data_IF_767220888638
#
_entry.id   IF_767220888638
#
_cell.length_a   1.000
_cell.length_b   1.000
_cell.length_c   1.000
_cell.angle_alpha   90.00
_cell.angle_beta   90.00
_cell.angle_gamma   90.00
#
_symmetry.space_group_name_H-M   'P 1'
#
loop_
_entity.id
_entity.type
_entity.pdbx_description
1 polymer ?
#
# COMPACT_ATOMS: atom_id res chain seq x y z
N UNK A 1 11.16 -8.93 6.79
CA UNK A 1 11.06 -8.42 5.92
C UNK A 1 10.12 -8.64 4.27
N UNK A 2 10.27 -7.70 3.90
CA UNK A 2 10.53 -7.77 2.06
C UNK A 2 10.93 -8.95 1.47
N UNK A 3 10.43 -9.37 0.82
CA UNK A 3 11.04 -10.54 -0.48
C UNK A 3 11.87 -10.36 -0.94
N UNK A 4 12.00 -8.89 -1.78
CA UNK A 4 12.47 -8.30 -2.67
C UNK A 4 13.82 -7.65 -1.82
N UNK A 5 13.35 -7.20 -0.95
CA UNK A 5 14.74 -6.53 -0.31
C UNK A 5 15.76 -7.83 0.38
N UNK A 6 15.18 -9.17 0.71
CA UNK A 6 15.78 -10.26 1.14
C UNK A 6 16.77 -10.62 0.28
N UNK A 7 16.14 -10.68 -1.21
CA UNK A 7 16.92 -11.42 -2.52
C UNK A 7 17.88 -10.14 -2.78
N UNK A 8 17.84 -8.88 -2.84
CA UNK A 8 18.43 -7.88 -3.03
C UNK A 8 19.57 -7.96 -1.87
N UNK A 9 19.74 -7.65 -0.60
CA UNK A 9 20.77 -7.70 0.19
C UNK A 9 21.76 -9.17 0.07
N UNK A 10 20.89 -10.32 -0.04
CA UNK A 10 21.64 -11.68 -0.14
C UNK A 10 22.57 -12.01 -1.93
N UNK A 11 22.17 -11.04 -2.56
CA UNK A 11 22.89 -10.71 -4.11
C UNK A 11 24.31 -9.61 -4.04
N UNK A 12 25.52 -10.43 -4.35
CA UNK A 12 26.72 -9.57 -3.52
C UNK A 12 27.05 -8.59 -5.30
N UNK A 13 25.97 -8.69 -5.95
CA UNK A 13 25.72 -7.75 -7.41
C UNK A 13 25.29 -6.37 -7.06
N UNK A 14 24.44 -6.23 -5.66
CA UNK A 14 23.73 -5.34 -5.13
C UNK A 14 24.22 -4.64 -3.95
N UNK A 15 24.34 -3.45 -3.67
CA UNK A 15 24.14 -2.73 -2.43
C UNK A 15 23.30 -1.84 -2.13
N UNK A 16 22.34 -2.53 -1.41
CA UNK A 16 20.96 -2.03 -1.21
C UNK A 16 21.14 -0.98 0.25
N UNK A 17 20.60 0.22 -0.07
CA UNK A 17 20.55 0.91 0.83
C UNK A 17 18.97 1.94 1.12
N UNK A 18 18.70 2.17 2.52
CA UNK A 18 17.39 3.00 2.42
C UNK A 18 17.43 4.29 2.82
N UNK A 19 16.29 5.42 2.25
CA UNK A 19 16.35 6.56 2.42
C UNK A 19 14.95 6.28 3.43
N UNK A 20 14.98 6.28 4.45
CA UNK A 20 13.69 6.42 5.45
C UNK A 20 13.02 7.72 6.26
N UNK A 21 11.86 8.24 5.76
CA UNK A 21 11.21 9.62 6.23
C UNK A 21 10.03 9.00 6.51
N UNK A 22 9.29 9.88 6.62
CA UNK A 22 7.67 10.16 7.17
C UNK A 22 7.76 9.60 8.64
N UNK A 23 6.56 8.39 8.57
CA UNK A 23 5.92 7.58 9.46
C UNK A 23 6.84 6.72 10.41
N UNK A 24 7.83 6.37 9.07
CA UNK A 24 8.74 5.03 9.68
C UNK A 24 9.60 6.20 11.25
N UNK A 25 9.51 7.29 10.98
CA UNK A 25 10.39 7.77 12.62
C UNK A 25 9.48 8.72 13.24
N UNK A 26 8.34 8.29 13.07
CA UNK A 26 7.47 9.05 13.95
C UNK A 26 6.79 7.70 15.30
N UNK A 27 7.20 8.08 16.42
CA UNK A 27 6.77 7.46 17.83
C UNK A 27 4.92 7.08 17.69
N UNK A 28 4.42 8.29 17.14
CA UNK A 28 2.66 8.50 17.00
C UNK A 28 2.49 7.55 16.04
N UNK A 29 3.28 6.55 14.83
CA UNK A 29 2.53 5.93 14.18
C UNK A 29 3.46 4.81 13.78
N UNK A 30 4.03 4.66 15.56
CA UNK A 30 4.70 3.25 15.85
C UNK A 30 6.33 2.65 15.78
N UNK A 31 6.67 3.91 15.10
CA UNK A 31 8.20 4.06 14.38
C UNK A 31 8.87 3.00 14.32
N UNK A 32 8.13 2.51 13.06
CA UNK A 32 8.37 1.29 12.01
C UNK A 32 10.04 1.39 11.58
N UNK A 33 10.89 2.12 12.00
CA UNK A 33 12.02 2.22 11.56
C UNK A 33 12.97 1.11 12.28
N UNK A 34 12.18 0.58 13.52
CA UNK A 34 12.98 0.27 14.30
C UNK A 34 12.86 -1.36 13.39
N UNK A 35 11.53 -1.59 12.99
CA UNK A 35 11.54 -3.20 12.30
C UNK A 35 12.26 -3.24 10.97
N UNK A 36 12.76 -2.06 10.19
CA UNK A 36 13.78 -1.95 9.35
C UNK A 36 15.22 -2.46 9.87
N UNK A 37 15.57 -1.63 10.68
CA UNK A 37 16.85 -2.08 11.69
C UNK A 37 16.38 -3.87 12.12
N UNK A 38 15.65 -4.39 12.47
CA UNK A 38 15.23 -5.72 13.20
C UNK A 38 15.39 -6.63 11.66
N UNK A 39 14.67 -6.48 10.92
CA UNK A 39 15.02 -6.91 9.41
C UNK A 39 16.64 -6.92 8.89
N UNK A 40 17.51 -6.16 8.96
CA UNK A 40 18.60 -6.22 9.36
C UNK A 40 19.10 -5.16 8.01
N UNK A 41 18.05 -4.06 7.54
CA UNK A 41 18.29 -3.29 5.84
C UNK A 41 19.48 -2.02 6.37
N UNK A 42 19.92 -2.34 5.67
CA UNK A 42 21.10 -0.85 5.88
C UNK A 42 20.53 0.42 5.46
N UNK A 43 20.24 1.45 6.63
CA UNK A 43 19.47 2.87 6.13
C UNK A 43 21.01 3.74 5.45
N UNK A 44 20.82 4.12 4.56
CA UNK A 44 21.76 5.16 4.33
C UNK A 44 21.37 6.56 4.89
N UNK A 45 20.21 6.52 5.00
CA UNK A 45 19.77 7.75 5.45
C UNK A 45 18.71 8.08 6.17
N UNK A 46 18.09 8.63 7.60
CA UNK A 46 16.95 8.54 8.32
C UNK A 46 16.41 10.09 8.10
N UNK A 47 15.50 10.54 8.04
CA UNK A 47 15.31 12.18 7.72
C UNK A 47 13.69 12.27 9.11
N UNK A 48 13.76 12.70 9.80
CA UNK A 48 12.62 13.10 10.55
C UNK A 48 11.89 14.24 10.04
N UNK A 49 11.29 13.78 9.24
CA UNK A 49 10.62 14.72 8.43
C UNK A 49 9.33 15.01 8.51
N UNK A 50 8.37 13.88 9.01
CA UNK A 50 6.63 14.14 9.73
C UNK A 50 6.52 15.29 10.76
N UNK A 51 5.77 16.39 10.00
CA UNK A 51 5.09 17.30 10.93
C UNK A 51 3.83 16.64 12.19
N UNK A 52 3.89 17.14 13.21
CA UNK A 52 2.35 16.53 13.84
C UNK A 52 1.28 17.57 13.92
N UNK A 53 0.81 17.16 12.58
CA UNK A 53 -0.24 17.69 12.45
C UNK A 53 -0.95 17.32 10.89
N UNK A 54 -2.29 17.09 11.44
CA UNK A 54 -3.13 16.54 9.91
C UNK A 54 -3.85 17.36 9.00
N UNK A 55 -3.16 18.38 8.87
CA UNK A 55 -3.41 19.44 7.57
C UNK A 55 -3.09 19.09 6.48
N UNK A 56 -3.81 19.64 5.08
CA UNK A 56 -3.50 19.44 3.74
C UNK A 56 -1.77 20.18 3.58
N UNK A 57 -1.54 21.38 4.67
CA UNK A 57 -0.46 21.86 4.05
C UNK A 57 1.10 20.89 5.17
N UNK A 58 0.79 20.54 6.30
CA UNK A 58 1.52 19.77 7.21
C UNK A 58 1.98 19.02 5.96
N UNK A 59 1.30 17.92 5.10
CA UNK A 59 1.96 17.12 4.18
C UNK A 59 3.11 17.47 3.28
N UNK A 60 2.38 18.71 2.86
CA UNK A 60 3.46 19.07 1.60
C UNK A 60 4.67 19.81 2.44
N UNK A 61 4.62 20.15 3.48
CA UNK A 61 5.73 21.10 4.35
C UNK A 61 6.74 19.41 4.71
N UNK A 62 5.68 18.65 4.89
CA UNK A 62 6.63 17.10 5.58
C UNK A 62 7.60 16.83 4.38
N UNK A 63 6.84 16.88 3.10
CA UNK A 63 7.56 16.27 2.00
C UNK A 63 8.13 17.31 1.58
N UNK A 64 8.59 18.38 1.54
CA UNK A 64 9.92 19.59 1.75
C UNK A 64 10.63 19.09 2.07
N UNK A 65 10.56 18.66 3.55
CA UNK A 65 11.76 18.58 4.51
C UNK A 65 12.94 17.12 4.19
N UNK A 66 11.77 15.82 4.22
CA UNK A 66 12.37 15.20 3.28
C UNK A 66 13.14 14.82 2.27
N UNK A 67 12.66 15.79 0.82
CA UNK A 67 13.37 15.92 -0.42
C UNK A 67 14.79 16.95 0.37
N UNK A 68 14.69 18.18 1.13
CA UNK A 68 15.29 18.87 1.26
C UNK A 68 16.55 17.79 1.89
N UNK A 69 16.31 17.08 3.04
CA UNK A 69 17.40 16.47 3.83
C UNK A 69 17.92 15.45 3.15
N UNK A 70 17.58 14.87 2.30
CA UNK A 70 17.81 14.19 1.11
C UNK A 70 18.69 14.37 0.05
N UNK A 71 18.80 15.80 -0.58
CA UNK A 71 19.60 15.89 -1.96
C UNK A 71 20.97 15.64 -1.60
N UNK A 72 21.99 16.15 -0.66
CA UNK A 72 23.08 15.80 -0.33
C UNK A 72 23.54 14.15 -0.15
N UNK A 73 22.91 13.71 0.80
CA UNK A 73 23.40 12.39 0.85
C UNK A 73 22.87 11.69 -0.50
N UNK A 74 21.98 11.78 -1.36
CA UNK A 74 22.04 10.98 -2.54
C UNK A 74 22.85 12.02 -3.17
N UNK A 75 23.17 12.88 -3.68
CA UNK A 75 24.30 13.50 -4.63
C UNK A 75 25.10 12.77 -4.44
N UNK A 76 25.73 12.75 -2.60
CA UNK A 76 27.28 11.87 -2.19
C UNK A 76 27.16 10.12 -2.88
N UNK A 77 26.45 10.01 -2.49
CA UNK A 77 25.85 8.85 -2.64
C UNK A 77 26.39 8.19 -4.15
N UNK A 78 25.53 9.18 -4.71
CA UNK A 78 25.57 8.81 -6.09
C UNK A 78 25.56 6.82 -6.37
N UNK A 79 23.83 6.95 -6.01
CA UNK A 79 23.51 5.01 -6.24
C UNK A 79 23.21 4.89 -7.46
N UNK A 80 23.46 3.47 -8.06
CA UNK A 80 23.36 3.47 -9.63
C UNK A 80 22.06 3.60 -10.12
N UNK A 81 20.96 3.37 -8.86
CA UNK A 81 19.30 3.52 -9.18
C UNK A 81 18.82 3.84 -7.88
N UNK A 82 17.52 4.47 -8.14
CA UNK A 82 16.95 5.20 -7.07
C UNK A 82 15.21 4.23 -7.08
N UNK A 83 15.07 3.13 -5.98
CA UNK A 83 13.60 2.31 -6.76
C UNK A 83 12.60 3.34 -5.37
N UNK A 84 11.17 3.67 -5.98
CA UNK A 84 10.79 3.76 -4.92
C UNK A 84 8.55 3.23 -5.95
N UNK A 85 7.80 3.14 -4.70
CA UNK A 85 6.60 2.57 -4.62
C UNK A 85 5.93 2.93 -4.18
N UNK A 86 4.54 3.03 -5.06
CA UNK A 86 2.98 3.55 -4.72
C UNK A 86 3.13 4.92 -5.44
N UNK A 87 2.21 5.98 -4.66
CA UNK A 87 2.05 7.22 -5.39
C UNK A 87 1.30 8.00 -4.01
N UNK A 88 2.33 7.80 -2.96
CA UNK A 88 2.27 9.21 -1.91
C UNK A 88 3.76 10.07 -2.27
N UNK A 89 3.89 11.20 -1.58
CA UNK A 89 4.67 12.39 -1.67
C UNK A 89 6.26 11.50 -1.63
N UNK A 90 6.46 10.57 -0.78
CA UNK A 90 7.71 10.04 -1.25
C UNK A 90 8.87 9.68 -2.71
N UNK A 91 7.12 9.03 -3.18
CA UNK A 91 7.24 8.49 -4.92
C UNK A 91 7.78 10.12 -5.71
N UNK A 92 7.28 10.75 -5.24
CA UNK A 92 7.47 12.09 -5.80
C UNK A 92 8.95 12.62 -5.86
N UNK A 93 9.50 12.62 -4.43
CA UNK A 93 10.74 12.76 -3.96
C UNK A 93 11.68 11.69 -4.38
N UNK A 94 11.43 10.50 -4.50
CA UNK A 94 12.33 9.77 -5.44
C UNK A 94 12.20 10.22 -6.94
N UNK A 95 11.40 10.52 -7.67
CA UNK A 95 11.33 10.67 -9.10
C UNK A 95 12.31 11.88 -9.10
N UNK A 96 11.54 12.73 -8.37
CA UNK A 96 12.58 14.02 -8.62
C UNK A 96 14.51 14.13 -8.35
N UNK A 97 14.44 13.64 -6.75
CA UNK A 97 15.67 13.57 -7.14
C UNK A 97 16.55 12.73 -8.35
N UNK A 98 15.98 11.61 -8.60
CA UNK A 98 16.33 10.70 -10.15
C UNK A 98 16.74 11.58 -10.85
N UNK A 99 15.57 12.21 -11.62
CA UNK A 99 15.29 13.15 -12.83
C UNK A 99 16.47 14.43 -12.46
N UNK A 100 16.78 14.90 -11.46
CA UNK A 100 17.54 15.90 -11.36
C UNK A 100 18.77 15.92 -10.69
N UNK A 101 18.80 14.82 -10.37
CA UNK A 101 20.38 14.19 -9.85
C UNK A 101 21.36 13.65 -11.13
N UNK A 102 20.18 13.03 -12.24
CA UNK A 102 20.55 12.25 -13.36
C UNK A 102 20.85 10.39 -13.26
N UNK A 103 20.48 10.22 -12.05
CA UNK A 103 20.27 8.70 -11.57
C UNK A 103 18.57 8.03 -11.86
N UNK A 104 19.55 7.01 -12.85
CA UNK A 104 18.06 6.00 -13.16
C UNK A 104 16.97 5.64 -12.21
N UNK A 105 15.89 5.51 -11.97
CA UNK A 105 14.57 5.53 -11.73
C UNK A 105 14.00 4.42 -11.80
N UNK A 106 13.52 3.60 -11.11
CA UNK A 106 12.52 2.16 -11.04
C UNK A 106 11.18 2.63 -10.33
N UNK A 107 10.02 2.94 -10.65
CA UNK A 107 8.97 2.95 -10.33
C UNK A 107 8.08 1.41 -10.22
N UNK A 108 7.95 1.37 -9.14
CA UNK A 108 7.13 0.56 -8.84
C UNK A 108 5.05 0.53 -8.22
N UNK A 109 4.49 0.00 -9.67
CA UNK A 109 2.52 0.40 -9.15
C UNK A 109 2.84 1.66 -9.74
N UNK A 110 3.39 2.15 -10.80
CA UNK A 110 3.04 3.57 -11.97
C UNK A 110 1.87 2.46 -13.05
N UNK A 111 1.23 3.49 -12.95
CA UNK A 111 0.07 3.54 -14.33
C UNK A 111 -1.35 2.39 -13.63
N UNK A 112 -1.33 2.40 -12.22
CA UNK A 112 -2.52 2.02 -10.97
C UNK A 112 -3.35 2.96 -10.90
N UNK A 113 -4.65 3.51 -10.93
CA UNK A 113 -5.55 4.31 -11.35
C UNK A 113 -6.78 4.20 -10.42
N UNK A 114 -7.25 4.67 -9.30
CA UNK A 114 -8.66 5.02 -8.66
C UNK A 114 -9.19 6.04 -9.40
N UNK A 115 -10.37 5.44 -8.79
CA UNK A 115 -11.91 7.10 -9.96
C UNK A 115 -11.92 8.25 -8.71
N UNK A 116 -11.45 8.44 -7.42
CA UNK A 116 -11.65 9.55 -6.76
C UNK A 116 -10.59 10.15 -6.95
N UNK A 117 -9.97 10.35 -8.25
CA UNK A 117 -9.05 11.12 -8.62
C UNK A 117 -8.24 12.04 -7.64
N UNK A 118 -8.12 11.66 -6.74
CA UNK A 118 -7.00 12.56 -5.74
C UNK A 118 -6.05 12.97 -5.80
N UNK A 119 -4.90 13.38 -4.77
CA UNK A 119 -3.52 13.91 -5.29
C UNK A 119 -2.71 12.92 -5.53
N UNK A 120 -3.26 11.36 -5.15
CA UNK A 120 -2.21 10.19 -5.42
C UNK A 120 -2.13 9.86 -7.03
N UNK A 121 -3.68 9.80 -7.82
CA UNK A 121 -3.45 9.70 -9.33
C UNK A 121 -2.44 10.57 -10.17
N UNK A 122 -2.44 11.86 -9.61
CA UNK A 122 -1.45 12.40 -10.55
C UNK A 122 -0.22 12.40 -10.08
N UNK A 123 0.02 12.90 -8.32
CA UNK A 123 1.66 11.94 -8.19
C UNK A 123 1.76 10.81 -8.61
N UNK A 124 1.61 9.99 -8.70
CA UNK A 124 1.76 8.64 -9.16
C UNK A 124 2.28 8.65 -11.04
N UNK A 125 1.23 9.54 -11.90
CA UNK A 125 1.32 9.82 -13.11
C UNK A 125 2.56 10.81 -13.51
N UNK A 126 2.87 11.53 -12.82
CA UNK A 126 3.71 12.30 -12.88
C UNK A 126 5.14 11.62 -12.36
N UNK A 127 5.47 11.05 -10.98
CA UNK A 127 6.14 10.26 -10.94
C UNK A 127 6.67 9.53 -11.77
N UNK A 128 5.61 8.78 -12.62
CA UNK A 128 6.17 7.92 -13.64
C UNK A 128 6.53 8.43 -14.93
N UNK A 129 6.20 9.83 -15.59
CA UNK A 129 6.73 10.60 -16.40
C UNK A 129 8.29 11.08 -15.79
N UNK A 130 8.27 11.10 -14.81
CA UNK A 130 10.28 11.37 -14.07
C UNK A 130 10.83 10.12 -14.07
N UNK A 131 10.15 8.76 -13.72
CA UNK A 131 11.02 7.85 -13.91
C UNK A 131 11.21 7.15 -15.42
N UNK A 132 12.51 6.15 -14.84
CA UNK A 132 12.99 6.06 -16.24
C UNK A 132 12.61 4.58 -16.20
N UNK A 133 12.03 3.63 -15.87
CA UNK A 133 12.13 2.01 -15.78
C UNK A 133 10.56 1.62 -15.13
N UNK A 134 9.55 1.10 -15.43
CA UNK A 134 8.29 0.60 -14.52
C UNK A 134 8.13 -0.89 -14.35
N UNK A 135 7.89 -1.17 -13.21
CA UNK A 135 7.53 -2.16 -12.39
C UNK A 135 6.14 -2.48 -12.09
N UNK A 136 5.45 -2.53 -12.96
CA UNK A 136 4.10 -2.51 -12.40
C UNK A 136 3.19 -4.14 -12.30
N UNK A 137 2.13 -4.22 -11.96
CA UNK A 137 1.31 -5.18 -11.11
C UNK A 137 -0.08 -5.71 -12.36
N UNK A 138 -0.43 -5.22 -13.32
CA UNK A 138 -0.99 -5.70 -13.97
C UNK A 138 -1.29 -5.01 -15.78
N UNK A 139 -1.27 -5.72 -16.28
CA UNK A 139 -1.52 -5.68 -17.71
C UNK A 139 -2.26 -4.11 -17.76
N UNK A 140 -3.11 -3.87 -17.47
CA UNK A 140 -4.12 -2.50 -16.94
C UNK A 140 -3.03 -1.42 -16.70
N UNK A 141 -2.14 -1.79 -15.92
CA UNK A 141 -1.42 -0.76 -15.62
C UNK A 141 -0.53 -0.15 -16.51
N UNK A 142 0.34 -1.26 -17.03
CA UNK A 142 0.90 -1.12 -18.62
C UNK A 142 0.43 -0.32 -19.40
N UNK A 143 -0.73 -0.86 -19.80
CA UNK A 143 -1.38 0.01 -20.77
C UNK A 143 -2.35 1.34 -20.62
N UNK A 144 -1.95 1.87 -18.98
CA UNK A 144 -1.47 3.23 -19.44
C UNK A 144 -0.97 4.04 -19.25
N UNK A 145 0.47 3.40 -18.31
CA UNK A 145 1.79 4.43 -19.13
C UNK A 145 2.56 4.23 -20.67
N UNK A 146 1.67 3.58 -21.20
CA UNK A 146 2.05 3.43 -22.82
C UNK A 146 1.25 4.44 -23.31
N UNK A 147 0.03 4.98 -23.08
CA UNK A 147 -0.59 6.04 -23.34
C UNK A 147 -0.30 6.97 -22.93
N UNK A 148 0.16 6.82 -21.51
CA UNK A 148 1.31 8.01 -21.09
C UNK A 148 2.42 8.25 -22.31
N UNK A 149 2.77 8.03 -22.81
CA UNK A 149 3.74 8.07 -23.50
C UNK A 149 5.03 7.67 -23.13
N UNK A 150 4.50 6.13 -21.91
CA UNK A 150 6.20 5.72 -21.82
C UNK A 150 6.51 4.27 -22.85
N UNK A 151 7.34 4.18 -22.94
CA UNK A 151 8.33 3.80 -24.14
C UNK A 151 7.86 2.07 -23.48
N UNK A 152 7.66 1.32 -24.28
CA UNK A 152 6.98 -0.36 -23.93
C UNK A 152 8.63 -0.82 -23.21
N UNK A 153 9.36 -0.84 -23.97
CA UNK A 153 10.68 -2.14 -23.59
C UNK A 153 11.02 -1.03 -22.17
N UNK A 154 10.44 -0.08 -21.64
CA UNK A 154 10.80 0.34 -20.28
C UNK A 154 10.07 0.01 -19.37
N UNK A 155 9.00 -0.82 -19.59
CA UNK A 155 7.43 -1.06 -18.57
C UNK A 155 7.83 -2.52 -17.89
N UNK A 156 7.75 -3.38 -17.23
CA UNK A 156 7.46 -4.71 -17.05
C UNK A 156 6.16 -4.83 -16.11
N UNK A 157 5.36 -5.90 -16.38
CA UNK A 157 4.22 -6.52 -15.76
C UNK A 157 4.85 -7.57 -14.69
N UNK A 158 5.35 -7.68 -13.38
CA UNK A 158 5.71 -8.11 -12.59
C UNK A 158 4.79 -8.51 -11.70
N UNK A 159 3.43 -8.15 -11.38
CA UNK A 159 2.74 -8.77 -10.43
C UNK A 159 2.76 -7.44 -9.03
N UNK A 160 2.02 -7.69 -7.87
CA UNK A 160 2.53 -7.11 -7.02
C UNK A 160 3.20 -8.11 -6.17
N UNK A 161 4.20 -7.26 -5.59
CA UNK A 161 5.01 -7.70 -4.39
C UNK A 161 4.69 -8.24 -2.84
N UNK A 162 3.97 -7.41 -2.87
CA UNK A 162 2.96 -8.18 -1.28
C UNK A 162 2.57 -9.84 -1.18
N UNK A 163 2.47 -9.87 -2.54
CA UNK A 163 1.46 -11.25 -2.23
C UNK A 163 2.72 -12.54 -2.44
N UNK A 164 4.06 -12.13 -2.43
CA UNK A 164 5.05 -12.70 -2.25
C UNK A 164 5.12 -13.56 -0.52
N UNK A 165 4.74 -12.45 -0.20
CA UNK A 165 4.49 -12.40 1.45
C UNK A 165 3.60 -13.40 1.74
N UNK A 166 2.23 -13.49 1.38
CA UNK A 166 0.91 -13.57 1.83
C UNK A 166 1.27 -15.67 0.65
N UNK A 167 1.39 -15.32 -0.14
CA UNK A 167 2.08 -16.96 -0.69
C UNK A 167 3.32 -17.50 0.42
N UNK A 168 4.12 -16.88 0.73
CA UNK A 168 4.88 -17.64 1.69
C UNK A 168 4.71 -17.62 3.27
N UNK A 169 3.85 -16.63 3.76
CA UNK A 169 3.40 -17.05 5.29
C UNK A 169 2.86 -18.02 5.77
N UNK A 170 3.50 -18.21 6.77
CA UNK A 170 2.08 -19.71 6.69
C UNK A 170 1.55 -18.88 8.40
N UNK A 171 0.51 -18.83 8.59
CA UNK A 171 -0.83 -17.77 9.50
C UNK A 171 -0.08 -18.38 11.40
N UNK A 172 -0.02 -17.43 12.10
CA UNK A 172 0.17 -18.24 13.28
C UNK A 172 -1.42 -18.78 13.69
N UNK A 173 -1.40 -19.76 14.06
CA UNK A 173 -2.82 -20.04 14.59
C UNK A 173 -3.78 -19.13 15.64
N UNK A 174 -4.74 -18.93 15.62
CA UNK A 174 -5.77 -17.95 16.53
C UNK A 174 -5.08 -18.28 17.84
N UNK A 175 -5.16 -18.87 18.47
CA UNK A 175 -4.87 -19.01 19.85
C UNK A 175 -3.67 -18.75 20.37
N UNK A 176 -2.48 -18.56 19.59
CA UNK A 176 -1.41 -18.18 19.68
C UNK A 176 -1.30 -16.43 19.52
N UNK A 177 -1.75 -16.37 18.07
CA UNK A 177 -2.10 -15.23 17.96
C UNK A 177 -3.03 -13.98 19.33
N UNK A 178 -3.89 -14.57 19.78
CA UNK A 178 -4.25 -13.72 21.14
C UNK A 178 -3.53 -13.93 21.77
N UNK A 179 -2.68 -14.71 22.53
CA UNK A 179 -1.61 -14.78 23.50
C UNK A 179 -0.64 -13.42 23.02
N UNK A 180 -0.59 -13.73 21.95
CA UNK A 180 0.92 -12.63 21.50
C UNK A 180 0.45 -11.33 20.82
N UNK A 181 -0.48 -10.86 20.68
CA UNK A 181 -1.03 -9.95 20.48
C UNK A 181 -2.42 -9.11 21.62
N UNK A 182 -1.89 -9.93 22.63
CA UNK A 182 -3.28 -9.80 24.04
C UNK A 182 -4.83 -9.54 23.37
N UNK A 183 -5.51 -9.85 22.07
CA UNK A 183 -6.53 -9.98 21.64
C UNK A 183 -7.60 -10.35 22.37
N UNK A 184 -8.92 -9.75 22.53
CA UNK A 184 -9.93 -9.83 23.71
C UNK A 184 -10.23 -11.27 23.61
N UNK A 185 -10.38 -12.47 24.42
CA UNK A 185 -10.78 -13.83 24.43
C UNK A 185 -12.50 -13.85 23.90
N UNK A 186 -13.26 -12.74 24.48
CA UNK A 186 -14.80 -12.46 23.60
C UNK A 186 -14.43 -12.07 22.10
N UNK A 187 -13.36 -11.79 21.41
CA UNK A 187 -12.77 -11.40 20.15
C UNK A 187 -13.59 -12.20 18.88
N UNK A 188 -13.98 -13.79 19.09
CA UNK A 188 -14.73 -14.22 18.68
C UNK A 188 -14.37 -14.41 16.95
N UNK A 189 -14.82 -14.63 16.03
CA UNK A 189 -15.02 -14.43 14.67
C UNK A 189 -15.10 -13.27 14.12
N UNK A 190 -14.05 -12.49 13.75
CA UNK A 190 -13.48 -11.28 13.20
C UNK A 190 -13.35 -10.77 11.67
N UNK A 191 -13.36 -8.93 11.33
CA UNK A 191 -13.65 -8.79 10.52
C UNK A 191 -12.12 -8.07 10.66
N UNK A 192 -11.12 -8.00 9.92
CA UNK A 192 -9.90 -6.62 9.88
C UNK A 192 -10.54 -5.90 8.80
N UNK A 193 -10.53 -4.72 9.83
CA UNK A 193 -11.29 -3.38 9.22
C UNK A 193 -9.97 -1.95 9.28
N UNK A 194 -9.76 -1.73 8.18
CA UNK A 194 -8.54 -0.65 7.19
C UNK A 194 -9.28 0.29 6.84
N UNK A 195 -9.49 1.49 7.41
CA UNK A 195 -10.24 2.55 6.98
C UNK A 195 -9.50 4.02 6.29
N UNK A 196 -9.31 4.71 5.56
CA UNK A 196 -8.64 5.98 5.45
C UNK A 196 -9.68 7.33 5.03
N UNK A 197 -9.18 8.55 5.27
CA UNK A 197 -9.69 9.38 5.14
C UNK A 197 -10.07 9.52 3.56
N UNK A 198 -10.94 9.64 2.82
CA UNK A 198 -10.91 10.24 1.14
C UNK A 198 -11.64 11.95 1.23
N UNK A 199 -11.03 12.68 0.94
CA UNK A 199 -11.66 13.86 0.75
C UNK A 199 -12.85 13.96 0.46
N UNK A 200 -13.64 13.07 -0.33
CA UNK A 200 -14.96 13.37 -0.98
C UNK A 200 -16.17 12.65 0.71
N UNK A 201 -15.57 11.91 1.14
CA UNK A 201 -15.98 11.47 2.48
C UNK A 201 -15.63 11.57 3.75
N UNK A 202 -14.45 12.74 4.03
CA UNK A 202 -13.90 13.49 5.13
C UNK A 202 -14.50 13.78 6.36
N UNK A 203 -15.80 14.43 5.83
CA UNK A 203 -16.67 15.21 7.19
C UNK A 203 -17.37 14.29 7.76
N UNK A 204 -17.44 12.99 7.34
CA UNK A 204 -18.31 11.90 6.81
C UNK A 204 -17.73 10.54 7.87
N UNK A 205 -16.18 10.35 7.80
CA UNK A 205 -15.08 9.31 8.05
C UNK A 205 -15.08 8.92 9.22
N UNK A 206 -15.80 9.42 10.56
CA UNK A 206 -15.84 8.94 11.57
C UNK A 206 -17.27 7.73 11.88
N UNK A 207 -18.35 8.88 10.76
CA UNK A 207 -19.41 7.73 11.20
C UNK A 207 -19.36 7.05 10.49
N UNK A 208 -18.58 6.69 9.01
CA UNK A 208 -18.62 5.61 8.66
C UNK A 208 -17.71 4.35 9.19
N UNK A 209 -16.93 4.70 9.54
CA UNK A 209 -16.00 3.94 10.30
C UNK A 209 -17.17 3.22 11.84
N UNK A 210 -17.83 4.25 12.28
CA UNK A 210 -19.10 3.37 13.19
C UNK A 210 -20.16 2.73 13.12
N UNK A 211 -20.35 3.06 11.66
CA UNK A 211 -21.47 1.95 10.63
C UNK A 211 -21.13 1.15 10.51
N UNK A 212 -20.08 0.52 10.32
CA UNK A 212 -19.15 -0.09 9.85
C UNK A 212 -19.04 -1.32 10.94
N UNK A 213 -18.89 -0.66 12.42
CA UNK A 213 -17.97 -1.23 13.32
C UNK A 213 -19.63 -1.95 13.78
N UNK A 214 -21.09 -1.30 13.87
CA UNK A 214 -22.37 -1.11 14.19
C UNK A 214 -22.75 -2.74 13.52
N UNK A 215 -22.31 -2.23 12.23
CA UNK A 215 -23.00 -3.47 11.44
C UNK A 215 -22.33 -4.97 11.46
N UNK A 216 -20.71 -4.87 12.04
CA UNK A 216 -19.77 -6.12 12.01
C UNK A 216 -20.49 -6.72 13.44
N UNK A 217 -20.88 -5.92 14.70
CA UNK A 217 -21.58 -6.27 15.27
C UNK A 217 -22.97 -6.87 15.57
N UNK A 218 -23.47 -6.29 14.76
CA UNK A 218 -25.07 -6.87 14.50
C UNK A 218 -24.70 -8.28 13.58
N UNK A 219 -24.13 -8.69 12.93
CA UNK A 219 -23.63 -9.87 12.14
C UNK A 219 -22.99 -10.82 13.10
N UNK A 220 -22.56 -10.67 14.44
CA UNK A 220 -21.90 -11.58 15.34
C UNK A 220 -20.87 -11.73 15.22
N UNK A 221 -19.78 -10.62 14.40
CA UNK A 221 -18.27 -10.46 14.09
C UNK A 221 -17.68 -9.40 14.90
N UNK A 222 -16.50 -9.55 15.65
CA UNK A 222 -15.45 -8.81 15.90
C UNK A 222 -14.92 -7.78 14.98
N UNK A 223 -14.41 -6.79 15.18
CA UNK A 223 -13.35 -5.74 14.67
C UNK A 223 -11.96 -5.84 15.38
N UNK A 224 -10.68 -6.40 14.45
CA UNK A 224 -9.45 -5.81 14.46
C UNK A 224 -9.43 -4.70 13.65
N UNK A 225 -9.09 -3.85 14.16
CA UNK A 225 -9.07 -2.49 13.53
C UNK A 225 -7.53 -1.42 13.60
N UNK A 226 -6.92 -1.64 11.76
CA UNK A 226 -5.90 -0.66 11.97
C UNK A 226 -6.30 1.17 11.77
N UNK A 227 -4.99 1.70 12.54
CA UNK A 227 -5.16 2.64 12.67
C UNK A 227 -4.82 3.74 10.99
N UNK A 228 -5.50 4.67 11.07
CA UNK A 228 -4.99 4.91 9.38
C UNK A 228 -4.03 5.95 9.32
N UNK A 229 -3.53 6.12 8.31
CA UNK A 229 -2.00 6.63 8.06
C UNK A 229 -2.05 8.42 8.39
N UNK A 230 -0.98 8.73 7.83
CA UNK A 230 -0.75 10.48 8.09
C UNK A 230 -1.26 11.27 7.45
N UNK A 231 -2.34 10.52 6.48
CA UNK A 231 -2.99 11.58 5.73
C UNK A 231 -3.93 12.76 6.72
N UNK A 232 -3.94 13.68 5.85
CA UNK A 232 -4.94 14.85 6.62
C UNK A 232 -6.43 13.97 6.72
N UNK A 233 -6.97 14.65 8.09
CA UNK A 233 -7.95 14.57 8.99
C UNK A 233 -8.46 12.93 9.04
N UNK A 234 -6.95 12.66 9.31
CA UNK A 234 -7.03 11.39 10.18
C UNK A 234 -7.46 11.07 11.64
N UNK A 235 -7.66 12.40 12.45
CA UNK A 235 -7.66 12.82 13.80
C UNK A 235 -8.83 12.52 14.05
N UNK A 236 -10.16 12.50 13.99
CA UNK A 236 -11.88 12.29 14.32
C UNK A 236 -11.60 10.48 13.95
N UNK A 237 -10.97 9.75 12.62
CA UNK A 237 -11.07 8.23 12.90
C UNK A 237 -10.44 7.85 14.07
N UNK A 238 -8.87 8.30 14.35
CA UNK A 238 -8.43 8.34 15.69
C UNK A 238 -9.49 8.45 17.19
N UNK A 239 -9.84 8.83 17.06
CA UNK A 239 -10.90 8.97 18.22
C UNK A 239 -12.26 8.63 18.48
N UNK A 240 -12.52 7.99 16.98
CA UNK A 240 -13.48 7.09 17.02
C UNK A 240 -12.98 5.92 16.95
N UNK A 241 -12.23 5.36 16.60
CA UNK A 241 -11.39 3.93 17.49
C UNK A 241 -11.17 4.14 18.58
N UNK A 242 -10.30 4.95 19.58
CA UNK A 242 -10.43 5.12 21.16
C UNK A 242 -11.51 4.81 21.63
N UNK A 243 -12.91 5.95 21.35
CA UNK A 243 -14.18 5.57 22.20
C UNK A 243 -14.68 3.93 21.86
N UNK A 244 -13.98 3.18 20.98
CA UNK A 244 -14.08 1.24 20.78
C UNK A 244 -13.56 0.95 21.73
N UNK A 245 -12.30 1.13 22.00
CA UNK A 245 -11.29 0.55 22.74
C UNK A 245 -11.95 -0.35 23.98
N UNK A 246 -12.72 -0.53 24.80
CA UNK A 246 -13.05 -0.62 25.98
C UNK A 246 -14.32 -1.91 25.48
N UNK A 247 -14.54 -2.17 24.58
CA UNK A 247 -15.85 -3.25 23.78
C UNK A 247 -15.18 -4.46 23.71
N UNK A 248 -15.94 -5.45 24.07
CA UNK A 248 -15.53 -7.02 24.41
C UNK A 248 -14.88 -7.85 22.83
N UNK A 249 -15.49 -7.28 22.12
CA UNK A 249 -15.25 -7.49 20.44
C UNK A 249 -14.66 -6.70 19.80
N UNK A 250 -13.51 -6.15 20.65
CA UNK A 250 -12.62 -4.72 19.84
C UNK A 250 -11.30 -5.27 19.89
N UNK A 251 -10.40 -5.00 19.13
CA UNK A 251 -8.85 -4.98 19.02
C UNK A 251 -8.52 -3.87 18.22
N UNK A 252 -7.68 -2.78 18.10
CA UNK A 252 -7.24 -2.08 17.58
C UNK A 252 -5.47 -1.81 17.72
N UNK A 253 -5.23 -1.35 16.39
CA UNK A 253 -3.50 -1.66 16.44
C UNK A 253 -2.77 -0.72 16.04
N UNK A 254 -1.83 0.45 16.46
CA UNK A 254 -0.87 1.52 15.30
C UNK A 254 -0.25 0.68 14.16
N UNK A 255 0.08 -0.69 14.17
CA UNK A 255 1.13 -1.03 13.87
C UNK A 255 1.66 -1.87 13.84
N UNK A 256 1.73 -3.52 13.36
CA UNK A 256 1.93 -4.90 13.61
C UNK A 256 3.24 -4.81 13.10
N UNK A 257 3.99 -6.20 13.76
CA UNK A 257 4.80 -6.96 12.75
C UNK A 257 4.33 -7.26 11.79
N UNK A 258 4.83 -7.48 10.57
CA UNK A 258 4.86 -8.34 9.51
C UNK A 258 3.85 -9.50 9.39
N UNK A 259 4.46 -10.64 10.18
CA UNK A 259 4.21 -11.81 10.51
C UNK A 259 2.66 -11.87 11.14
N UNK A 260 2.67 -11.10 11.83
CA UNK A 260 1.47 -10.76 13.03
C UNK A 260 -0.07 -9.96 12.32
N UNK A 261 0.55 -9.17 11.32
CA UNK A 261 -0.27 -8.77 10.36
C UNK A 261 -0.82 -9.74 9.55
N UNK A 262 0.29 -10.21 8.82
CA UNK A 262 -0.52 -11.76 7.98
C UNK A 262 -1.00 -12.97 8.73
N UNK A 263 -0.60 -12.94 9.77
CA UNK A 263 -1.57 -13.97 10.45
C UNK A 263 -3.17 -13.42 11.26
N UNK A 264 -3.27 -11.68 11.64
CA UNK A 264 -4.22 -11.60 11.85
C UNK A 264 -5.41 -11.13 10.38
N UNK A 265 -4.81 -11.02 8.99
CA UNK A 265 -5.50 -11.06 7.97
C UNK A 265 -5.73 -12.60 7.26
N UNK A 266 -4.85 -13.74 7.54
CA UNK A 266 -5.16 -15.04 7.27
C UNK A 266 -5.95 -15.20 8.38
N UNK A 267 -6.46 -14.99 9.59
CA UNK A 267 -7.55 -15.61 10.51
C UNK A 267 -8.86 -15.04 10.15
N UNK A 268 -8.90 -13.28 9.60
CA UNK A 268 -10.23 -12.79 9.57
C UNK A 268 -11.16 -13.86 8.30
N UNK A 269 -12.39 -13.44 9.19
CA UNK A 269 -14.00 -14.00 8.43
C UNK A 269 -13.76 -12.95 7.17
N UNK A 270 -13.94 -11.79 7.09
CA UNK A 270 -13.60 -11.04 5.84
C UNK A 270 -12.88 -9.35 6.05
N UNK A 271 -12.52 -8.87 4.92
CA UNK A 271 -11.50 -7.30 5.07
C UNK A 271 -13.21 -6.42 4.83
N UNK A 272 -12.81 -5.30 6.00
CA UNK A 272 -13.70 -4.30 5.42
C UNK A 272 -13.43 -2.88 5.25
N UNK A 273 -13.75 -1.97 4.31
CA UNK A 273 -13.08 -0.29 4.62
C UNK A 273 -13.07 0.13 3.50
N UNK A 274 -11.73 0.90 3.12
CA UNK A 274 -11.31 1.38 1.92
C UNK A 274 -9.95 0.96 1.57
N UNK A 275 -9.35 0.39 2.38
CA UNK A 275 -7.62 0.09 1.94
C UNK A 275 -7.85 -1.14 0.70
N UNK A 276 -6.42 -0.77 -0.02
CA UNK A 276 -6.40 -1.39 -1.23
C UNK A 276 -5.97 -2.59 -0.98
N UNK A 277 -5.35 -3.14 0.65
CA UNK A 277 -5.26 -4.31 0.77
C UNK A 277 -6.48 -5.02 0.63
N UNK A 278 -8.02 -4.82 0.84
CA UNK A 278 -8.66 -4.98 0.13
C UNK A 278 -9.13 -5.81 -1.03
N UNK A 279 -8.40 -4.86 -1.98
CA UNK A 279 -8.96 -5.21 -3.53
C UNK A 279 -7.37 -5.61 -3.83
N UNK A 280 -5.99 -5.44 -3.44
CA UNK A 280 -4.90 -5.77 -3.69
C UNK A 280 -4.30 -7.56 -3.18
N UNK A 281 -4.81 -7.68 -1.91
CA UNK A 281 -3.92 -8.45 -1.30
C UNK A 281 -5.16 -10.05 -0.95
N UNK A 282 -6.45 -8.97 -0.88
CA UNK A 282 -7.86 -10.17 -0.18
C UNK A 282 -7.80 -11.64 -0.86
N UNK A 283 -7.48 -11.24 -2.40
CA UNK A 283 -7.96 -12.48 -2.98
C UNK A 283 -6.61 -13.67 -2.86
N UNK A 284 -4.86 -13.58 -2.21
CA UNK A 284 -4.10 -14.36 -2.08
C UNK A 284 -4.41 -15.33 -1.14
N UNK A 285 -5.51 -15.08 -0.12
CA UNK A 285 -6.18 -15.81 0.78
C UNK A 285 -7.31 -15.89 0.76
N UNK A 286 -8.10 -17.19 0.32
CA UNK A 286 -9.71 -16.93 0.26
C UNK A 286 -10.40 -16.33 0.82
N UNK A 287 -10.06 -14.63 1.12
CA UNK A 287 -11.13 -14.01 2.05
C UNK A 287 -11.85 -12.45 0.85
N UNK A 288 -12.81 -12.60 1.76
CA UNK A 288 -13.96 -11.84 1.06
C UNK A 288 -13.49 -10.26 1.61
N UNK A 289 -13.62 -9.64 0.61
CA UNK A 289 -13.51 -7.86 0.79
C UNK A 289 -14.77 -7.24 0.69
N UNK A 290 -15.16 -6.28 1.37
CA UNK A 290 -16.33 -5.21 1.33
C UNK A 290 -15.62 -4.07 1.69
N UNK A 291 -15.44 -3.08 0.36
CA UNK A 291 -14.65 -2.13 0.06
C UNK A 291 -15.78 -0.75 -0.04
N UNK A 292 -15.86 0.03 0.54
CA UNK A 292 -16.83 0.94 1.30
C UNK A 292 -16.47 2.43 0.95
N UNK A 293 -17.46 3.30 0.05
CA UNK A 293 -17.22 4.14 -0.62
C UNK A 293 -16.53 4.62 -1.76
N UNK A 294 -15.96 5.72 -2.11
CA UNK A 294 -15.41 6.45 -3.48
C UNK A 294 -13.75 5.14 -3.86
N UNK A 295 -13.46 5.66 -2.36
CA UNK A 295 -11.84 5.32 -2.89
C UNK A 295 -10.88 4.23 -3.53
N UNK A 296 -11.50 3.40 -3.55
CA UNK A 296 -10.82 2.22 -4.35
C UNK A 296 -11.46 1.94 -5.91
N UNK A 297 -12.61 2.82 -6.01
CA UNK A 297 -13.30 2.60 -7.41
C UNK A 297 -12.85 2.59 -8.23
N UNK A 298 -12.84 1.80 -9.59
CA UNK A 298 -12.55 1.81 -10.28
C UNK A 298 -10.91 1.12 -10.88
N UNK A 299 -10.61 0.34 -9.54
CA UNK A 299 -9.66 -0.62 -9.41
C UNK A 299 -10.03 -2.23 -10.16
N UNK A 300 -9.05 -2.69 -10.76
CA UNK A 300 -9.04 -4.34 -11.22
C UNK A 300 -9.59 -4.99 -9.47
N UNK A 301 -11.09 -5.40 -9.73
CA UNK A 301 -11.46 -6.47 -8.27
C UNK A 301 -11.77 -7.57 -8.66
N UNK A 302 -11.33 -8.35 -8.00
CA UNK A 302 -11.39 -9.81 -7.97
C UNK A 302 -12.89 -10.14 -7.52
N UNK A 303 -13.18 -11.19 -7.87
CA UNK A 303 -14.80 -11.65 -7.66
C UNK A 303 -15.00 -11.76 -6.22
N UNK A 304 -14.13 -11.49 -5.15
CA UNK A 304 -14.42 -11.47 -3.97
C UNK A 304 -14.38 -10.49 -3.12
N UNK A 305 -15.01 -9.37 -3.86
CA UNK A 305 -14.97 -7.54 -3.87
C UNK A 305 -16.34 -7.48 -3.96
N UNK A 306 -16.55 -7.42 -3.01
CA UNK A 306 -18.24 -6.38 -3.24
C UNK A 306 -18.03 -4.84 -2.60
N UNK A 307 -18.38 -3.99 -3.50
CA UNK A 307 -18.70 -2.47 -3.30
C UNK A 307 -19.94 -1.91 -2.76
N UNK A 308 -19.82 -0.92 -1.75
CA UNK A 308 -20.69 -0.40 -1.13
C UNK A 308 -20.81 0.75 -1.25
N UNK A 309 -21.98 1.60 -0.88
CA UNK A 309 -22.02 3.12 -0.15
C UNK A 309 -21.86 3.09 1.12
N UNK A 310 -21.25 4.19 1.62
CA UNK A 310 -21.31 4.84 3.25
C UNK A 310 -22.20 4.87 3.95
N UNK A 311 -23.44 4.72 3.52
CA UNK A 311 -24.66 4.64 4.42
C UNK A 311 -24.45 3.16 4.96
N UNK A 312 -25.29 2.75 6.28
CA UNK A 312 -25.66 1.53 6.92
C UNK A 312 -26.47 0.37 6.37
N UNK A 313 -27.74 0.52 5.58
CA UNK A 313 -27.81 -0.40 5.05
C UNK A 313 -27.38 -0.67 3.87
N UNK A 314 -26.64 -0.27 2.89
CA UNK A 314 -25.91 -0.80 1.86
C UNK A 314 -24.10 -1.72 2.02
N UNK A 315 -23.94 -1.32 4.17
CA UNK A 315 -22.87 -2.10 4.49
C UNK A 315 -23.15 -3.54 4.96
N UNK A 316 -24.52 -3.49 5.72
CA UNK A 316 -25.52 -4.50 6.20
C UNK A 316 -25.25 -5.54 5.34
N UNK A 317 -25.96 -4.86 3.84
CA UNK A 317 -26.06 -5.86 3.33
C UNK A 317 -25.08 -6.66 2.12
N UNK A 318 -24.07 -5.36 1.95
CA UNK A 318 -22.53 -5.80 1.56
C UNK A 318 -22.65 -7.38 2.80
N UNK A 319 -22.21 -7.11 3.81
CA UNK A 319 -21.53 -7.91 5.32
C UNK A 319 -22.29 -9.36 5.00
N UNK A 320 -23.83 -9.09 4.76
CA UNK A 320 -24.87 -10.46 4.82
C UNK A 320 -24.55 -10.95 3.49
N UNK A 321 -24.11 -10.15 2.23
CA UNK A 321 -23.79 -11.16 0.85
C UNK A 321 -22.13 -11.78 1.14
N UNK A 322 -21.49 -11.20 1.49
CA UNK A 322 -19.74 -11.76 1.73
C UNK A 322 -20.02 -12.83 2.78
N UNK A 323 -20.91 -12.96 3.97
CA UNK A 323 -20.53 -14.02 4.87
C UNK A 323 -21.76 -15.07 4.55
N UNK A 324 -22.49 -15.01 3.12
CA UNK A 324 -23.20 -16.29 2.42
C UNK A 324 -22.81 -17.51 1.72
N UNK A 325 -23.08 -18.55 2.21
CA UNK A 325 -22.59 -19.66 1.39
C UNK A 325 -22.00 -19.50 0.14
N UNK A 326 -23.07 -18.92 -0.87
CA UNK A 326 -22.96 -18.66 -2.54
C UNK A 326 -21.66 -17.73 -2.43
N UNK A 327 -21.17 -16.95 -1.68
CA UNK A 327 -20.46 -15.71 -1.82
C UNK A 327 -18.53 -16.85 -1.60
N UNK A 328 -19.05 -17.44 -0.38
CA UNK A 328 -18.05 -17.99 -0.04
C UNK A 328 -17.85 -19.34 -0.82
N UNK A 329 -18.41 -20.13 -1.90
CA UNK A 329 -18.13 -20.64 -2.71
C UNK A 329 -16.93 -19.71 -4.05
N UNK A 330 -17.73 -18.60 -4.14
CA UNK A 330 -17.23 -17.78 -4.69
C UNK A 330 -15.67 -17.43 -4.76
N UNK A 331 -15.57 -16.78 -2.90
CA UNK A 331 -13.94 -16.69 -2.53
C UNK A 331 -13.18 -17.68 -3.03
N UNK A 332 -13.16 -18.85 -2.49
CA UNK A 332 -12.99 -20.23 -2.48
C UNK A 332 -12.12 -20.75 -3.99
N UNK A 333 -12.73 -19.84 -5.16
CA UNK A 333 -12.15 -20.49 -6.59
C UNK A 333 -11.26 -19.33 -6.72
N UNK A 334 -11.36 -18.07 -5.98
CA UNK A 334 -11.06 -16.51 -6.93
C UNK A 334 -9.35 -16.99 -7.32
N UNK A 335 -9.09 -16.32 -8.44
CA UNK A 335 -7.61 -15.98 -8.27
C UNK A 335 -6.77 -14.49 -8.11
N UNK A 336 -6.27 -13.97 -7.40
CA UNK A 336 -5.49 -12.76 -7.23
C UNK A 336 -5.20 -12.22 -8.74
N UNK A 337 -6.31 -11.15 -9.14
CA UNK A 337 -5.58 -10.91 -10.65
C UNK A 337 -4.15 -9.88 -10.52
N UNK A 338 -3.82 -9.35 -9.39
CA UNK A 338 -2.53 -8.44 -9.12
C UNK A 338 -1.10 -9.92 -9.25
N UNK A 339 -1.52 -10.86 -9.01
CA UNK A 339 -0.14 -11.93 -9.59
C UNK A 339 -0.68 -13.00 -8.74
N UNK A 340 0.85 -14.18 -8.87
CA UNK A 340 0.50 -15.60 -8.12
C UNK A 340 1.85 -15.19 -7.16
N UNK A 341 2.22 -14.66 -6.71
CA UNK A 341 3.24 -14.27 -5.62
C UNK A 341 4.74 -14.75 -5.85
N UNK A 342 5.02 -13.90 -7.16
CA UNK A 342 6.67 -14.25 -7.55
C UNK A 342 7.13 -13.35 -8.15
N UNK A 343 6.29 -11.83 -7.63
CA UNK A 343 6.53 -10.55 -8.19
C UNK A 343 8.02 -10.32 -7.85
N UNK A 344 8.57 -10.30 -6.73
CA UNK A 344 9.56 -10.02 -6.15
C UNK A 344 10.98 -10.88 -6.45
N UNK A 345 10.82 -11.87 -7.08
CA UNK A 345 11.71 -12.57 -8.03
C UNK A 345 11.51 -12.53 -9.34
N UNK A 346 10.50 -11.60 -10.21
CA UNK A 346 10.73 -11.10 -11.35
C UNK A 346 11.39 -10.02 -11.52
N UNK A 347 10.96 -9.21 -10.44
CA UNK A 347 11.78 -7.70 -9.94
C UNK A 347 13.06 -7.89 -9.64
N UNK A 348 13.43 -8.69 -8.53
CA UNK A 348 15.35 -8.82 -8.45
C UNK A 348 15.51 -9.25 -9.47
N UNK A 349 15.20 -10.09 -10.53
CA UNK A 349 15.89 -10.04 -12.06
C UNK A 349 15.90 -9.22 -12.90
N UNK A 350 15.11 -8.25 -13.18
CA UNK A 350 14.87 -7.04 -13.44
C UNK A 350 16.38 -5.99 -13.22
N UNK A 351 16.24 -5.95 -11.50
CA UNK A 351 16.88 -4.89 -10.84
C UNK A 351 18.36 -5.28 -11.03
N UNK A 352 18.71 -6.80 -10.78
CA UNK A 352 19.90 -7.28 -11.20
C UNK A 352 21.01 -7.34 -12.54
N UNK A 353 20.38 -7.28 -13.40
CA UNK A 353 20.53 -7.88 -15.24
C UNK A 353 19.87 -6.48 -15.77
N UNK A 354 19.35 -5.62 -15.36
CA UNK A 354 19.16 -4.39 -16.20
C UNK A 354 20.62 -3.38 -15.75
N UNK A 355 20.85 -2.90 -16.82
CA UNK A 355 21.55 -1.79 -17.14
C UNK A 355 21.15 -0.30 -16.70
N UNK A 356 21.47 -0.21 -15.02
CA UNK A 356 20.74 0.54 -14.52
C UNK A 356 22.03 2.28 -14.04
N UNK A 357 23.01 1.70 -14.82
CA UNK A 357 24.09 2.61 -14.46
C UNK A 357 23.96 4.12 -14.75
N UNK A 358 23.55 4.57 -16.01
CA UNK A 358 23.01 5.47 -17.30
C UNK A 358 21.40 5.89 -17.27
N UNK A 359 21.14 7.20 -17.05
CA UNK A 359 19.70 7.47 -17.15
C UNK A 359 19.45 7.78 -18.69
N UNK A 360 18.27 6.99 -18.61
CA UNK A 360 17.98 7.21 -20.43
C UNK A 360 16.92 8.31 -20.27
N UNK A 361 17.79 9.28 -21.30
CA UNK A 361 16.25 10.85 -21.71
C UNK A 361 15.02 10.08 -22.04
N UNK A 362 14.17 10.91 -22.13
CA UNK A 362 12.64 10.64 -22.33
C UNK A 362 12.48 11.76 -23.86
N UNK A 363 13.29 11.30 -24.88
CA UNK A 363 13.31 12.40 -26.16
C UNK A 363 12.00 12.15 -26.76
N UNK A 364 11.10 11.00 -26.78
CA UNK A 364 9.79 10.47 -27.15
C UNK A 364 8.78 12.29 -27.08
N UNK A 365 8.48 12.80 -28.29
CA UNK A 365 7.22 14.21 -28.08
C UNK A 365 6.17 13.36 -27.62
N UNK A 366 5.03 13.83 -26.84
CA UNK A 366 3.83 12.57 -27.33
C UNK A 366 3.04 13.54 -28.38
N UNK A 367 3.16 14.18 -28.78
CA UNK A 367 2.40 14.53 -30.19
C UNK A 367 2.49 14.06 -31.46
N UNK A 368 3.97 13.02 -31.39
CA UNK A 368 4.06 12.17 -32.60
C UNK A 368 3.92 10.99 -31.86
N UNK A 369 2.72 10.34 -32.62
CA UNK A 369 2.92 8.85 -32.25
C UNK A 369 3.42 7.72 -32.94
N UNK A 370 4.13 7.00 -32.56
CA UNK A 370 5.59 6.47 -32.88
C UNK A 370 7.09 6.88 -32.32
N UNK A 371 7.07 7.94 -31.62
CA UNK A 371 7.87 7.96 -30.71
C UNK A 371 9.83 8.28 -31.11
N UNK A 372 9.89 9.09 -32.07
CA UNK A 372 11.56 9.56 -32.31
C UNK A 372 11.14 10.74 -32.82
N UNK A 373 11.65 11.49 -32.38
CA UNK A 373 12.05 12.75 -32.94
C UNK A 373 12.92 12.47 -34.14
N UNK A 374 13.33 13.44 -35.29
CA UNK A 374 14.18 13.35 -36.55
C UNK A 374 15.44 13.16 -35.96
#
# INVERSE_FOLDING_TARGET
MSALYRRLQADPQADLRLLVGGAHLSRTYGHSIDQIRADGLQVLLAVESLIDSDTPSSRLKSASILLQGAIDAVASWQPDAIVYAGDREEVWIGAMLGAYLEIPTVHFYGGDHTMSGYVDNPVRHAASKLSTYHLVAVEAHRQRLLRLGEPDERIRVVGNLSLDNFRAHRAIPREQLQQRLGLPAALGDYALVMFHPDPVERDIAPQVLGRMLDALAAHGLGAVVGYPNSDPANRGLVEAIEQRRDQPRFFAYRNLERDDFLSVYKNARLIIGNSSSGILEAASVPLAAVDVGVRQRGRLAGANVVFCDADRAAIDAAIARVLSPAFGAIVAQVVNPYGSGDASERAAQFLLHTDLRALRPKTEDPLVAGGRNP
#
